data_IF_931046805242
#
_entry.id   IF_931046805242
#
_cell.length_a   1.000
_cell.length_b   1.000
_cell.length_c   1.000
_cell.angle_alpha   90.00
_cell.angle_beta   90.00
_cell.angle_gamma   90.00
#
_symmetry.space_group_name_H-M   'P 1'
#
loop_
_entity.id
_entity.type
_entity.pdbx_description
1 polymer ?
#
# COMPACT_ATOMS: atom_id res chain seq x y z
N UNK A 1 14.66 2.89 15.83
CA UNK A 1 14.41 1.93 15.47
C UNK A 1 15.55 1.24 15.02
N UNK A 2 15.45 -0.21 14.64
CA UNK A 2 16.55 -1.09 14.01
C UNK A 2 16.18 -0.75 12.28
N UNK A 3 17.17 -0.78 11.85
CA UNK A 3 16.74 -0.50 10.29
C UNK A 3 16.61 -1.95 9.90
N UNK A 4 16.24 -3.35 9.97
CA UNK A 4 15.62 -4.12 9.66
C UNK A 4 14.45 -3.99 10.29
N UNK A 5 13.72 -3.37 11.23
CA UNK A 5 13.02 -3.33 12.11
C UNK A 5 11.80 -2.66 10.58
N UNK A 6 12.33 -0.92 10.34
CA UNK A 6 11.57 -0.32 9.31
C UNK A 6 11.47 -0.93 8.11
N UNK A 7 12.25 -1.65 7.46
CA UNK A 7 12.20 -2.71 6.22
C UNK A 7 11.31 -3.40 6.23
N UNK A 8 10.63 -4.51 7.48
CA UNK A 8 9.93 -5.19 7.70
C UNK A 8 8.77 -4.82 7.82
N UNK A 9 7.97 -3.63 8.59
CA UNK A 9 7.10 -2.31 8.96
C UNK A 9 6.82 -1.93 7.27
N UNK A 10 7.99 -1.64 6.03
CA UNK A 10 7.64 -1.18 4.90
C UNK A 10 6.97 -2.24 4.12
N UNK A 11 7.94 -3.90 4.07
CA UNK A 11 7.14 -4.57 3.38
C UNK A 11 5.70 -4.65 4.19
N UNK A 12 5.59 -4.71 4.80
CA UNK A 12 4.14 -5.04 5.63
C UNK A 12 2.98 -4.16 5.36
N UNK A 13 3.27 -3.13 5.44
CA UNK A 13 2.00 -1.65 4.50
C UNK A 13 2.20 -1.74 3.09
N UNK A 14 3.28 -2.83 2.38
CA UNK A 14 2.83 -3.14 0.50
C UNK A 14 2.32 -3.62 0.68
N UNK A 15 2.10 -5.05 1.61
CA UNK A 15 1.05 -6.12 1.28
C UNK A 15 -0.47 -5.81 1.98
N UNK A 16 -0.11 -5.21 2.95
CA UNK A 16 -1.51 -4.01 3.25
C UNK A 16 -2.25 -3.40 2.41
N UNK A 17 -1.73 -2.83 1.66
CA UNK A 17 -1.97 -2.20 0.55
C UNK A 17 -2.86 -3.04 -0.40
N UNK A 18 -1.62 -3.61 -0.97
CA UNK A 18 -2.06 -4.61 -2.11
C UNK A 18 -3.80 -5.79 -1.68
N UNK A 19 -3.84 -5.51 -0.41
CA UNK A 19 -4.71 -6.76 -0.10
C UNK A 19 -6.04 -5.71 0.12
N UNK A 20 -6.07 -4.39 0.33
CA UNK A 20 -7.04 -3.75 0.54
C UNK A 20 -7.45 -3.27 -0.91
N UNK A 21 -6.43 -3.01 -1.67
CA UNK A 21 -6.52 -2.75 -3.31
C UNK A 21 -7.37 -4.13 -4.11
N UNK A 22 -6.92 -5.41 -3.72
CA UNK A 22 -7.47 -6.68 -4.04
C UNK A 22 -9.29 -6.98 -3.51
N UNK A 23 -8.88 -6.37 -1.95
CA UNK A 23 -11.10 -6.39 -1.50
C UNK A 23 -12.01 -5.54 -2.29
N UNK A 24 -11.11 -4.11 -2.49
CA UNK A 24 -12.22 -3.39 -3.47
C UNK A 24 -12.32 -3.42 -4.82
N UNK A 25 -11.63 -4.76 -5.32
CA UNK A 25 -11.92 -4.65 -7.24
C UNK A 25 -12.75 -6.06 -7.13
N UNK A 26 -12.90 -6.97 -5.96
CA UNK A 26 -13.41 -8.30 -6.22
C UNK A 26 -14.91 -8.02 -5.96
N UNK A 27 -15.63 -6.52 -5.31
CA UNK A 27 -17.23 -6.75 -5.47
C UNK A 27 -16.75 -5.04 -5.38
N UNK A 28 -16.78 -4.28 -6.62
CA UNK A 28 -17.54 -2.85 -6.55
C UNK A 28 -18.87 -2.78 -6.14
N UNK A 29 -19.39 -2.96 -5.20
CA UNK A 29 -21.05 -2.66 -4.90
C UNK A 29 -20.94 -1.08 -4.97
N UNK A 30 -19.72 -0.44 -4.79
CA UNK A 30 -19.72 1.29 -4.38
C UNK A 30 -18.76 1.51 -5.62
N UNK A 31 -18.60 1.76 -7.33
CA UNK A 31 -18.00 2.42 -7.77
C UNK A 31 -16.69 3.45 -7.15
N UNK A 32 -17.62 4.57 -6.38
CA UNK A 32 -16.70 5.24 -6.18
C UNK A 32 -16.01 4.79 -5.00
N UNK A 33 -16.23 4.35 -3.94
CA UNK A 33 -15.18 3.38 -2.99
C UNK A 33 -14.22 2.63 -3.92
N UNK A 34 -14.24 1.86 -4.70
CA UNK A 34 -12.98 0.94 -5.66
C UNK A 34 -12.51 1.92 -6.74
N UNK A 35 -12.78 3.04 -7.05
CA UNK A 35 -11.82 4.03 -7.14
C UNK A 35 -10.98 4.62 -6.45
N UNK A 36 -11.42 5.33 -5.23
CA UNK A 36 -10.68 5.40 -4.06
C UNK A 36 -9.67 5.06 -3.75
N UNK A 37 -10.32 3.30 -3.35
CA UNK A 37 -9.22 2.36 -2.62
C UNK A 37 -7.84 2.07 -3.66
N UNK A 38 -8.23 2.46 -5.09
CA UNK A 38 -7.16 2.01 -6.38
C UNK A 38 -6.16 3.35 -5.98
N UNK A 39 -6.64 4.69 -5.91
CA UNK A 39 -5.87 5.92 -5.93
C UNK A 39 -5.22 5.86 -4.76
N UNK A 40 -5.28 5.58 -3.63
CA UNK A 40 -4.70 5.70 -2.37
C UNK A 40 -4.09 4.64 -2.32
N UNK A 41 -4.63 3.70 -2.85
CA UNK A 41 -3.26 2.22 -2.38
C UNK A 41 -2.52 2.54 -3.35
N UNK A 42 -2.28 3.13 -4.45
CA UNK A 42 -1.28 3.43 -5.86
C UNK A 42 -0.35 4.55 -4.99
N UNK A 43 -0.90 5.20 -4.70
CA UNK A 43 0.08 6.93 -3.48
C UNK A 43 0.61 6.38 -2.21
N UNK A 44 0.11 4.95 -1.77
CA UNK A 44 1.02 4.16 -0.32
C UNK A 44 2.22 3.69 -1.26
N UNK A 45 1.64 2.70 -2.04
CA UNK A 45 2.99 1.74 -3.00
C UNK A 45 4.42 2.82 -3.08
N UNK A 46 3.43 4.21 -4.31
CA UNK A 46 4.74 5.13 -4.17
C UNK A 46 5.39 5.02 -3.36
N UNK A 47 4.89 5.75 -2.04
CA UNK A 47 5.02 6.49 -0.78
C UNK A 47 6.56 5.18 -0.52
N UNK A 48 6.03 4.13 -0.27
CA UNK A 48 7.13 2.90 0.23
C UNK A 48 8.09 2.57 -0.55
N UNK A 49 7.93 2.77 -2.10
CA UNK A 49 8.76 2.80 -2.69
C UNK A 49 10.27 3.89 -3.07
N UNK A 50 9.51 5.31 -2.30
CA UNK A 50 10.82 6.32 -2.28
C UNK A 50 11.04 6.26 -0.27
N UNK A 51 10.46 5.68 0.20
CA UNK A 51 10.69 5.47 1.48
C UNK A 51 11.96 4.22 1.11
N UNK A 52 11.96 3.00 0.43
CA UNK A 52 12.87 1.99 0.26
C UNK A 52 13.63 2.59 -0.20
N UNK A 53 14.08 3.15 -1.00
CA UNK A 53 14.99 4.05 -1.71
C UNK A 53 15.61 4.83 -0.95
N UNK A 54 15.45 5.62 -0.17
CA UNK A 54 16.06 6.46 0.48
C UNK A 54 16.37 5.63 2.01
N UNK A 55 16.41 4.57 2.28
CA UNK A 55 17.26 3.63 3.03
C UNK A 55 18.02 3.02 2.59
N UNK A 56 18.30 3.21 1.56
CA UNK A 56 19.58 2.47 0.98
C UNK A 56 20.43 3.13 0.03
#
# INVERSE_FOLDING_TARGET
MSDRTDRLLALHVILMALFVVSQTTVVPRNQLLGSIGIVLGTLAIIYALVELKNAF
#
